data_IF_512686454153
#
_entry.id   IF_512686454153
#
_cell.length_a   1.000
_cell.length_b   1.000
_cell.length_c   1.000
_cell.angle_alpha   90.00
_cell.angle_beta   90.00
_cell.angle_gamma   90.00
#
_symmetry.space_group_name_H-M   'P 1'
#
loop_
_entity.id
_entity.type
_entity.pdbx_description
1 polymer ?
#
# COMPACT_ATOMS: atom_id res chain seq x y z
N UNK A 1 12.69 -22.83 -21.19
CA UNK A 1 11.63 -21.68 -20.54
C UNK A 1 10.98 -22.29 -21.64
N UNK A 2 9.39 -22.17 -21.23
CA UNK A 2 8.06 -22.86 -22.32
C UNK A 2 7.47 -21.88 -22.06
N UNK A 3 7.31 -21.00 -23.47
CA UNK A 3 6.66 -19.42 -23.40
C UNK A 3 5.51 -20.04 -24.62
N UNK A 4 4.91 -19.60 -24.18
CA UNK A 4 3.09 -19.85 -25.34
C UNK A 4 2.57 -18.40 -25.45
N UNK A 5 2.66 -18.16 -26.64
CA UNK A 5 1.92 -17.02 -26.61
C UNK A 5 0.10 -17.40 -27.62
N UNK A 6 -1.15 -16.80 -27.13
CA UNK A 6 -1.95 -17.30 -27.49
C UNK A 6 -2.72 -15.81 -27.39
N UNK A 7 -3.72 -15.10 -28.68
CA UNK A 7 -4.62 -14.53 -28.74
C UNK A 7 -5.67 -14.57 -28.02
N UNK A 8 -6.69 -13.45 -27.08
CA UNK A 8 -7.85 -13.52 -26.92
C UNK A 8 -8.67 -12.38 -27.63
N UNK A 9 -9.74 -12.47 -27.53
CA UNK A 9 -10.65 -11.52 -28.39
C UNK A 9 -11.38 -10.64 -27.04
N UNK A 10 -11.13 -9.44 -28.03
CA UNK A 10 -11.33 -7.57 -27.03
C UNK A 10 -12.15 -7.97 -26.07
N UNK A 11 -11.94 -7.37 -24.75
CA UNK A 11 -12.41 -6.94 -23.52
C UNK A 11 -14.00 -6.43 -23.63
N UNK A 12 -14.80 -6.65 -24.10
CA UNK A 12 -16.55 -6.12 -24.72
C UNK A 12 -18.13 -6.44 -23.58
N UNK A 13 -17.66 -6.32 -22.72
CA UNK A 13 -18.67 -6.45 -21.73
C UNK A 13 -19.88 -5.42 -21.92
N UNK A 14 -21.18 -5.72 -21.99
CA UNK A 14 -22.67 -5.53 -21.47
C UNK A 14 -22.62 -4.46 -20.64
N UNK A 15 -21.87 -4.80 -19.53
CA UNK A 15 -21.72 -3.52 -18.79
C UNK A 15 -20.26 -3.56 -17.86
N UNK A 16 -19.65 -2.46 -17.39
CA UNK A 16 -18.33 -2.84 -16.26
C UNK A 16 -18.40 -1.75 -15.07
N UNK A 17 -17.62 -2.46 -14.02
CA UNK A 17 -17.42 -1.02 -13.09
C UNK A 17 -15.96 -1.43 -13.41
N UNK A 18 -15.25 -0.08 -12.82
CA UNK A 18 -14.09 0.32 -12.25
C UNK A 18 -14.12 1.02 -11.22
N UNK A 19 -13.01 0.58 -10.03
CA UNK A 19 -12.58 1.54 -8.67
C UNK A 19 -11.21 1.69 -9.01
N UNK A 20 -10.96 2.65 -8.52
CA UNK A 20 -9.37 3.34 -8.04
C UNK A 20 -9.32 4.10 -6.75
N UNK A 21 -8.48 3.47 -5.67
CA UNK A 21 -8.13 4.67 -5.00
C UNK A 21 -6.94 5.38 -5.33
N UNK A 22 -7.45 6.97 -4.57
CA UNK A 22 -6.78 7.79 -4.72
C UNK A 22 -5.54 7.85 -3.95
N UNK A 23 -4.20 8.54 -3.94
CA UNK A 23 -3.28 8.87 -3.16
C UNK A 23 -3.61 8.53 -1.55
N UNK A 24 -4.78 9.16 -1.27
CA UNK A 24 -4.95 9.33 -0.09
C UNK A 24 -5.58 8.57 0.81
N UNK A 25 -5.94 7.86 0.01
CA UNK A 25 -6.89 6.51 0.53
C UNK A 25 -6.82 5.61 1.83
N UNK A 26 -7.10 5.46 3.18
CA UNK A 26 -6.40 4.83 3.91
C UNK A 26 -5.58 3.43 3.42
N UNK A 27 -6.29 2.73 2.37
CA UNK A 27 -5.77 1.75 2.31
C UNK A 27 -4.38 1.67 1.48
N UNK A 28 -4.70 2.76 0.14
CA UNK A 28 -3.92 3.49 -0.49
C UNK A 28 -2.39 3.75 0.19
N UNK A 29 -2.62 4.34 1.27
CA UNK A 29 -1.59 4.85 1.88
C UNK A 29 -0.69 3.48 2.99
N UNK A 30 -1.62 2.21 3.36
CA UNK A 30 -1.24 1.19 3.85
C UNK A 30 -0.33 0.25 2.60
N UNK A 31 -1.01 0.33 1.72
CA UNK A 31 -0.02 -0.67 0.41
C UNK A 31 1.20 -0.01 0.36
N UNK A 32 1.52 1.56 0.07
CA UNK A 32 2.27 2.62 -0.22
C UNK A 32 3.99 2.25 0.84
N UNK A 33 3.07 2.17 2.17
CA UNK A 33 4.04 2.41 3.47
C UNK A 33 4.83 0.93 3.73
N UNK A 34 3.89 -0.31 3.24
CA UNK A 34 4.24 -1.88 3.52
C UNK A 34 5.29 -2.28 2.45
N UNK A 35 5.24 -1.03 1.23
CA UNK A 35 6.54 -1.15 0.14
C UNK A 35 7.43 -0.49 0.64
N UNK A 36 7.44 1.15 1.17
CA UNK A 36 8.22 1.59 1.13
C UNK A 36 9.40 1.10 2.39
N UNK A 37 8.67 0.08 3.02
CA UNK A 37 9.34 -0.71 4.27
C UNK A 37 10.13 -1.72 3.96
N UNK A 38 9.52 -2.58 2.52
CA UNK A 38 9.98 -3.45 1.79
C UNK A 38 11.12 -3.37 1.73
N UNK A 39 11.48 -1.72 0.62
CA UNK A 39 12.31 -1.86 -0.15
C UNK A 39 13.52 -0.96 1.08
N UNK A 40 12.74 -0.47 1.96
CA UNK A 40 14.24 -0.19 2.87
C UNK A 40 14.41 -1.31 3.18
N UNK A 41 13.95 -2.54 4.40
CA UNK A 41 14.55 -3.08 4.50
C UNK A 41 15.65 -3.74 3.76
N UNK A 42 15.55 -4.43 2.07
CA UNK A 42 15.99 -5.38 1.47
C UNK A 42 17.23 -4.03 1.04
N UNK A 43 17.46 -2.78 0.99
CA UNK A 43 18.49 -1.81 1.41
C UNK A 43 19.51 -2.46 2.41
N UNK A 44 19.11 -2.35 3.68
CA UNK A 44 19.70 -2.34 5.27
C UNK A 44 20.00 -3.65 4.92
N UNK A 45 19.44 -4.80 4.48
CA UNK A 45 19.71 -6.05 4.32
C UNK A 45 21.34 -6.29 3.53
N UNK A 46 21.14 -6.08 2.42
CA UNK A 46 22.16 -5.69 1.03
C UNK A 46 23.54 -5.05 1.42
N UNK A 47 23.32 -3.93 2.07
CA UNK A 47 24.34 -3.04 2.67
C UNK A 47 24.83 -3.94 4.32
N UNK A 48 24.15 -4.54 5.32
CA UNK A 48 24.59 -4.87 6.24
C UNK A 48 25.34 -6.53 5.98
N UNK A 49 24.55 -7.20 4.98
CA UNK A 49 24.95 -8.87 4.90
C UNK A 49 25.32 -9.27 3.18
N UNK A 50 25.15 -8.42 2.37
CA UNK A 50 25.00 -8.63 1.08
C UNK A 50 24.45 -9.12 0.44
N UNK A 51 23.54 -10.10 1.37
CA UNK A 51 22.39 -10.55 1.01
C UNK A 51 20.85 -9.91 1.13
N UNK A 52 19.45 -9.93 0.64
CA UNK A 52 18.44 -9.48 1.29
C UNK A 52 17.78 -11.15 2.10
N UNK A 53 17.98 -10.69 3.29
CA UNK A 53 17.42 -11.54 3.81
C UNK A 53 15.68 -11.83 3.79
N UNK A 54 14.93 -13.23 4.17
CA UNK A 54 13.77 -13.36 4.05
C UNK A 54 12.83 -12.19 5.32
N UNK A 55 12.30 -11.74 4.74
CA UNK A 55 11.14 -10.37 5.48
C UNK A 55 9.80 -11.05 4.42
N UNK A 56 8.56 -10.42 5.48
CA UNK A 56 7.34 -10.00 4.78
C UNK A 56 6.71 -9.06 5.40
N UNK A 57 7.31 -7.62 5.40
CA UNK A 57 5.93 -6.59 5.49
C UNK A 57 4.55 -5.87 4.81
N UNK A 58 3.73 -7.28 4.78
CA UNK A 58 2.61 -6.83 4.03
C UNK A 58 1.43 -6.32 3.93
N UNK A 59 1.36 -5.88 5.79
CA UNK A 59 0.48 -5.95 6.91
C UNK A 59 0.58 -4.33 6.96
N UNK A 60 -0.33 -3.93 6.98
CA UNK A 60 -0.35 -2.50 8.00
C UNK A 60 -1.75 -2.11 8.53
N UNK A 61 -2.15 -1.47 9.65
CA UNK A 61 -3.51 -1.37 10.12
C UNK A 61 -3.25 0.35 10.26
N UNK A 62 -4.34 0.87 9.74
CA UNK A 62 -4.30 2.54 9.80
C UNK A 62 -6.01 2.27 10.95
N UNK A 63 -5.75 2.60 12.23
CA UNK A 63 -6.77 3.03 13.35
C UNK A 63 -7.06 4.75 12.42
N UNK A 64 -8.55 5.21 12.44
CA UNK A 64 -8.49 6.42 12.01
C UNK A 64 -8.89 7.27 13.07
N UNK A 65 -8.13 8.20 13.33
CA UNK A 65 -8.74 9.19 14.46
C UNK A 65 -9.75 10.04 14.37
N UNK A 66 -9.98 11.34 14.95
CA UNK A 66 -10.91 12.36 14.62
C UNK A 66 -10.70 13.63 14.37
N UNK A 67 -11.22 13.99 14.09
CA UNK A 67 -11.21 15.56 13.51
C UNK A 67 -12.06 16.34 13.55
N UNK A 68 -12.18 17.85 14.23
CA UNK A 68 -13.39 19.09 14.24
C UNK A 68 -12.68 20.07 12.72
N UNK A 69 -13.37 19.63 11.91
CA UNK A 69 -13.12 20.73 10.45
C UNK A 69 -14.28 21.36 10.29
N UNK A 70 -13.47 22.74 10.08
CA UNK A 70 -14.92 23.95 9.86
C UNK A 70 -13.97 24.92 8.30
N UNK A 71 -14.48 25.98 7.94
CA UNK A 71 -14.22 26.48 7.22
C UNK A 71 -12.84 27.08 7.70
N UNK A 72 -11.86 27.49 7.16
CA UNK A 72 -10.59 27.85 7.05
C UNK A 72 -9.64 27.18 7.26
N UNK A 73 -10.51 26.07 8.57
CA UNK A 73 -9.24 24.88 9.20
C UNK A 73 -10.07 23.84 9.93
N UNK A 74 -8.92 23.67 10.72
CA UNK A 74 -10.30 22.34 11.83
C UNK A 74 -8.83 22.25 12.85
N UNK A 75 -9.28 20.93 13.51
CA UNK A 75 -8.08 20.46 14.69
C UNK A 75 -8.60 19.20 15.07
N UNK A 76 -7.43 18.49 15.25
CA UNK A 76 -7.30 16.94 15.01
C UNK A 76 -7.45 16.51 17.07
N UNK A 77 -8.74 16.32 16.97
CA UNK A 77 -8.97 15.63 17.94
C UNK A 77 -8.39 14.36 19.00
N UNK A 78 -8.28 13.42 17.96
CA UNK A 78 -7.62 12.09 18.20
C UNK A 78 -6.77 11.84 17.19
N UNK A 79 -5.51 11.59 16.97
CA UNK A 79 -4.56 11.44 15.90
C UNK A 79 -4.69 10.05 15.48
N UNK A 80 -4.36 9.99 14.01
CA UNK A 80 -4.80 8.19 13.55
C UNK A 80 -3.57 7.34 14.19
N UNK A 81 -3.61 6.36 14.30
CA UNK A 81 -2.73 5.13 14.65
C UNK A 81 -2.18 4.22 13.40
N UNK A 82 -0.92 4.55 13.01
CA UNK A 82 -0.42 3.56 11.67
C UNK A 82 0.48 3.09 12.75
N UNK A 83 0.15 1.37 12.36
CA UNK A 83 1.34 0.50 12.48
C UNK A 83 1.54 -1.08 11.46
N UNK A 84 2.76 -1.22 11.09
CA UNK A 84 3.44 -1.90 9.75
C UNK A 84 3.61 -3.08 10.83
N UNK A 85 3.17 -4.30 9.96
CA UNK A 85 3.32 -5.39 10.80
C UNK A 85 3.73 -6.44 9.81
N UNK A 86 4.85 -7.57 10.02
CA UNK A 86 5.51 -8.54 9.22
C UNK A 86 6.45 -8.96 10.32
N UNK A 87 7.63 -9.98 9.31
CA UNK A 87 8.16 -10.73 9.82
C UNK A 87 9.31 -10.65 9.35
#
# INVERSE_FOLDING_TARGET
MNLTVTSRPPYAPPVEFVERKGAGHPDTICDRLAEDLARALAKAYLEHTAHVQAFNVDKAVLAAGSVRVTFGGGEYLQPSRLVLVGK
#
